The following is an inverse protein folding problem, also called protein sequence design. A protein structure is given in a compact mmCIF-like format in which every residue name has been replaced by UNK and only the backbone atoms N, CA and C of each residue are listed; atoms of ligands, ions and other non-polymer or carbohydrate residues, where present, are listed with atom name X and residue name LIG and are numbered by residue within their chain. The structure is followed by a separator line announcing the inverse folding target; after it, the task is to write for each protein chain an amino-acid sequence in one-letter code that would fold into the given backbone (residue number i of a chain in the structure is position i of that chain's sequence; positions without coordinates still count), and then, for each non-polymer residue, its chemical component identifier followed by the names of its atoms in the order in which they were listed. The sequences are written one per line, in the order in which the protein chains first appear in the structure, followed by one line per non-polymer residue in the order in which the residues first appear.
data_IF_622923862910
#
_entry.id   IF_622923862910
#
_cell.length_a   1.000
_cell.length_b   1.000
_cell.length_c   1.000
_cell.angle_alpha   90.00
_cell.angle_beta   90.00
_cell.angle_gamma   90.00
#
_symmetry.space_group_name_H-M   'P 1'
#
loop_
_entity.id
_entity.type
_entity.pdbx_description
1 polymer ?
#
# COMPACT_ATOMS: atom_id res chain seq x y z
N UNK A 1 29.39 -53.40 -1.85
CA UNK A 1 28.81 -52.47 -0.57
C UNK A 1 28.65 -51.04 -1.40
N UNK A 2 27.49 -50.67 -1.03
CA UNK A 2 26.99 -49.36 -1.59
C UNK A 2 26.42 -48.56 -0.01
N UNK A 3 27.13 -47.66 0.35
CA UNK A 3 26.87 -47.01 1.20
C UNK A 3 27.02 -45.31 1.42
N UNK A 4 26.43 -44.62 1.73
CA UNK A 4 26.32 -43.05 2.05
C UNK A 4 26.68 -42.17 1.26
N UNK A 5 25.80 -41.83 0.33
CA UNK A 5 26.03 -40.61 -0.58
C UNK A 5 24.37 -39.63 -0.14
N UNK A 6 23.61 -40.11 0.78
CA UNK A 6 22.45 -39.49 1.37
C UNK A 6 22.45 -38.97 2.73
N UNK A 7 23.11 -37.48 3.16
CA UNK A 7 23.38 -36.80 3.91
C UNK A 7 23.51 -35.30 4.07
N UNK A 8 24.23 -34.57 2.83
CA UNK A 8 24.16 -33.37 2.76
C UNK A 8 22.81 -32.70 2.02
N UNK A 9 21.75 -33.37 1.65
CA UNK A 9 20.36 -32.56 0.89
C UNK A 9 19.47 -31.77 2.35
N UNK A 10 19.09 -32.42 3.41
CA UNK A 10 18.31 -31.82 4.59
C UNK A 10 18.66 -30.38 5.27
N UNK A 11 19.62 -29.86 5.38
CA UNK A 11 20.47 -28.44 6.66
C UNK A 11 20.25 -27.69 5.80
N UNK A 12 20.03 -27.56 4.70
CA UNK A 12 20.13 -25.90 3.87
C UNK A 12 18.84 -25.38 3.65
N UNK A 13 17.81 -25.69 4.39
CA UNK A 13 16.50 -26.07 4.61
C UNK A 13 16.29 -24.94 5.20
N UNK A 14 16.90 -24.39 6.64
CA UNK A 14 17.29 -23.56 7.76
C UNK A 14 17.48 -21.83 7.03
N UNK A 15 18.26 -21.69 6.17
CA UNK A 15 18.58 -20.30 5.53
C UNK A 15 17.86 -19.87 4.43
N UNK A 16 16.71 -20.96 3.61
CA UNK A 16 15.92 -20.48 2.64
C UNK A 16 14.80 -19.65 3.26
N UNK A 17 14.39 -19.79 4.91
CA UNK A 17 13.28 -19.56 5.15
C UNK A 17 13.47 -17.78 5.42
N UNK A 18 14.55 -17.40 6.04
CA UNK A 18 14.88 -15.99 5.93
C UNK A 18 14.66 -14.81 5.04
N UNK A 19 14.41 -16.13 3.56
CA UNK A 19 13.80 -15.47 2.17
C UNK A 19 12.61 -14.49 2.44
N UNK A 20 11.85 -15.60 3.05
CA UNK A 20 9.85 -15.58 2.65
C UNK A 20 9.54 -14.29 3.43
N UNK A 21 10.32 -13.64 4.65
CA UNK A 21 9.75 -12.33 5.69
C UNK A 21 9.45 -11.10 4.72
N UNK A 22 10.36 -10.90 3.12
CA UNK A 22 10.10 -9.49 2.32
C UNK A 22 9.15 -9.57 1.99
N UNK A 23 8.41 -10.63 1.54
CA UNK A 23 7.06 -10.58 1.07
C UNK A 23 5.67 -10.55 1.17
N UNK A 24 5.81 -10.36 2.60
CA UNK A 24 4.70 -9.92 3.20
C UNK A 24 4.60 -8.07 3.13
N UNK A 25 5.53 -7.34 2.71
CA UNK A 25 5.83 -6.08 3.16
C UNK A 25 4.69 -5.00 2.45
N UNK A 26 4.29 -5.82 1.12
CA UNK A 26 3.12 -5.11 -0.07
C UNK A 26 1.62 -5.20 0.46
N UNK A 27 1.35 -5.78 1.87
CA UNK A 27 -0.19 -6.47 1.97
C UNK A 27 -0.25 -5.79 3.79
N UNK A 28 0.68 -5.04 4.28
CA UNK A 28 0.07 -5.04 5.81
C UNK A 28 0.02 -3.21 6.26
N UNK A 29 0.23 -2.56 4.82
CA UNK A 29 -0.02 -1.10 5.23
C UNK A 29 -1.68 -0.57 5.03
N UNK A 30 -2.32 -1.64 4.04
CA UNK A 30 -3.19 -0.99 3.74
C UNK A 30 -5.15 -1.43 4.17
N UNK A 31 -4.54 -2.11 5.35
CA UNK A 31 -5.64 -2.69 6.41
C UNK A 31 -7.06 -1.93 6.49
N UNK A 32 -6.30 -0.21 6.35
CA UNK A 32 -7.44 0.68 7.00
C UNK A 32 -8.19 1.76 6.30
N UNK A 33 -8.51 1.40 4.70
CA UNK A 33 -8.78 2.36 3.71
C UNK A 33 -10.59 1.74 3.57
N UNK A 34 -11.17 2.36 3.98
CA UNK A 34 -12.47 2.41 3.74
C UNK A 34 -12.56 3.55 2.64
N UNK A 35 -13.60 3.47 1.43
CA UNK A 35 -13.42 4.17 0.86
C UNK A 35 -13.95 5.65 0.24
N UNK A 36 -13.70 6.46 1.66
CA UNK A 36 -13.97 8.46 1.91
C UNK A 36 -12.41 8.92 2.23
N UNK A 37 -11.61 8.63 2.90
CA UNK A 37 -10.35 8.96 2.92
C UNK A 37 -9.77 9.81 1.70
N UNK A 38 -10.07 11.08 1.64
CA UNK A 38 -9.36 11.84 -0.09
C UNK A 38 -8.27 12.12 -0.09
N UNK A 39 -8.17 13.11 1.42
CA UNK A 39 -7.00 13.85 2.02
C UNK A 39 -6.02 13.19 2.83
N UNK A 40 -6.03 12.11 2.58
CA UNK A 40 -4.61 11.45 3.69
C UNK A 40 -3.66 11.00 2.44
N UNK A 41 -2.90 11.99 2.31
CA UNK A 41 -1.61 12.48 1.82
C UNK A 41 -0.60 10.96 1.22
N UNK A 42 -0.60 10.59 0.35
CA UNK A 42 0.07 9.40 -0.39
C UNK A 42 1.50 9.87 0.25
N UNK A 43 1.80 10.88 0.46
CA UNK A 43 3.22 10.87 1.16
C UNK A 43 3.53 10.00 2.56
N UNK A 44 2.61 9.72 2.70
CA UNK A 44 2.73 8.97 4.30
C UNK A 44 3.13 7.31 4.30
N UNK A 45 2.13 6.90 2.73
CA UNK A 45 2.28 5.68 2.56
C UNK A 45 4.06 5.19 1.75
N UNK A 46 4.88 6.47 1.33
CA UNK A 46 6.03 6.46 0.60
C UNK A 46 7.28 6.35 2.02
N UNK A 47 6.52 7.07 2.96
CA UNK A 47 7.18 7.77 4.05
C UNK A 47 7.66 6.17 4.94
N UNK A 48 6.36 5.63 5.42
CA UNK A 48 6.60 4.25 5.81
C UNK A 48 7.32 3.19 5.24
N UNK A 49 7.02 2.81 4.19
CA UNK A 49 8.02 2.26 2.81
C UNK A 49 9.12 2.26 2.94
N UNK A 50 9.85 3.70 3.22
CA UNK A 50 11.46 4.32 3.23
C UNK A 50 11.46 3.46 4.84
N UNK A 51 10.94 4.05 5.66
CA UNK A 51 11.01 3.40 7.09
C UNK A 51 11.51 2.38 7.52
N UNK A 52 10.19 1.14 6.76
CA UNK A 52 10.47 0.01 6.62
C UNK A 52 12.14 -0.48 6.36
N UNK A 53 11.94 0.22 4.92
CA UNK A 53 13.03 -0.66 4.06
C UNK A 53 14.72 -0.22 4.58
N UNK A 54 14.57 1.07 5.02
CA UNK A 54 15.82 1.72 6.00
C UNK A 54 16.36 0.82 7.08
N UNK A 55 15.42 0.41 8.24
CA UNK A 55 15.62 -0.65 8.95
C UNK A 55 16.16 -2.49 8.44
N UNK A 56 15.54 -2.56 7.65
CA UNK A 56 15.38 -3.87 6.79
C UNK A 56 16.91 -3.94 6.35
N UNK A 57 17.42 -2.97 5.42
CA UNK A 57 18.07 -2.76 4.60
C UNK A 57 19.60 -2.52 5.36
N UNK A 58 19.71 -2.12 6.99
CA UNK A 58 20.49 -2.05 8.12
C UNK A 58 20.87 -3.10 8.71
N UNK A 59 19.79 -3.98 8.91
CA UNK A 59 19.57 -5.43 9.12
C UNK A 59 20.80 -5.83 8.53
N UNK A 60 20.17 -6.06 6.41
CA UNK A 60 20.49 -6.82 6.37
C UNK A 60 21.90 -6.81 6.10
N UNK A 61 22.71 -5.28 6.20
CA UNK A 61 23.65 -4.80 5.78
C UNK A 61 24.73 -5.45 6.58
N UNK A 62 24.27 -5.47 8.10
CA UNK A 62 25.41 -6.38 9.26
C UNK A 62 25.13 -7.71 9.06
N UNK A 63 24.39 -8.80 8.40
CA UNK A 63 24.43 -10.13 8.19
C UNK A 63 25.58 -9.95 6.53
N UNK A 64 25.33 -9.46 5.82
CA UNK A 64 26.63 -9.22 4.48
C UNK A 64 28.00 -8.63 5.23
N UNK A 65 28.19 -7.82 6.10
CA UNK A 65 29.58 -7.29 6.71
C UNK A 65 30.11 -8.59 7.44
N UNK A 66 29.23 -9.38 8.59
CA UNK A 66 29.54 -10.42 9.05
C UNK A 66 30.02 -11.26 8.05
N UNK A 67 29.43 -11.74 7.06
CA UNK A 67 29.98 -12.76 6.39
C UNK A 67 31.05 -12.34 5.81
N UNK A 68 31.69 -11.43 4.97
CA UNK A 68 32.67 -10.62 4.53
C UNK A 68 33.89 -11.54 5.53
N UNK A 69 33.59 -10.95 6.85
CA UNK A 69 34.61 -10.93 8.16
C UNK A 69 34.96 -12.43 8.52
N UNK A 70 33.68 -12.91 8.57
CA UNK A 70 34.07 -14.73 8.64
C UNK A 70 34.75 -15.02 7.14
N UNK A 71 34.70 -14.72 6.62
CA UNK A 71 35.26 -15.35 5.42
C UNK A 71 36.70 -15.17 4.74
N UNK A 72 36.48 -13.84 5.32
CA UNK A 72 38.44 -13.34 5.31
C UNK A 72 39.39 -14.10 6.15
N UNK A 73 38.66 -15.14 7.54
CA UNK A 73 39.28 -15.87 8.43
C UNK A 73 39.10 -16.94 7.86
N UNK A 74 38.98 -16.87 6.42
CA UNK A 74 39.35 -18.84 5.83
C UNK A 74 40.27 -18.71 5.25
N UNK A 75 40.97 -20.13 5.50
CA UNK A 75 42.23 -20.79 4.74
C UNK A 75 41.82 -20.26 3.16
N UNK A 76 42.65 -19.88 2.31
CA UNK A 76 42.49 -19.43 0.47
C UNK A 76 41.71 -18.79 -0.10
N UNK A 77 40.34 -18.13 1.04
CA UNK A 77 39.02 -17.18 0.96
C UNK A 77 39.60 -15.84 -0.15
N UNK A 78 38.86 -15.97 -1.03
CA UNK A 78 39.07 -14.21 -1.53
C UNK A 78 37.94 -13.50 -1.59
N UNK A 79 37.31 -12.28 -0.72
CA UNK A 79 36.34 -11.96 -0.33
C UNK A 79 36.22 -10.62 -1.41
N UNK A 80 36.83 -10.27 -2.40
CA UNK A 80 37.29 -8.83 -2.72
C UNK A 80 35.78 -8.86 -3.74
N UNK A 81 34.86 -9.71 -4.26
CA UNK A 81 33.99 -9.60 -5.24
C UNK A 81 32.34 -9.55 -3.54
N UNK A 82 32.64 -10.03 -2.57
CA UNK A 82 32.20 -9.98 -1.59
C UNK A 82 31.93 -8.48 -0.74
N UNK A 83 33.10 -7.93 -0.76
CA UNK A 83 33.53 -6.50 -0.58
C UNK A 83 32.81 -5.44 -1.72
N UNK A 84 33.00 -5.87 -2.66
CA UNK A 84 32.38 -4.46 -3.70
C UNK A 84 30.94 -5.03 -3.83
N UNK A 85 30.12 -6.12 -3.77
CA UNK A 85 29.06 -6.11 -3.43
C UNK A 85 28.09 -6.02 -2.11
N UNK A 86 29.03 -5.90 -0.92
CA UNK A 86 28.75 -5.29 0.35
C UNK A 86 28.78 -3.67 0.02
N UNK A 87 29.28 -2.89 -0.97
CA UNK A 87 29.90 -1.18 -0.94
C UNK A 87 28.55 -1.35 -1.97
N UNK A 88 28.39 -1.64 -2.81
CA UNK A 88 27.53 -1.12 -3.91
C UNK A 88 25.87 -1.44 -2.83
N UNK A 89 25.66 -2.39 -2.16
CA UNK A 89 24.42 -2.89 -0.91
C UNK A 89 24.78 -0.89 -0.08
N UNK A 90 25.36 -0.93 0.23
CA UNK A 90 25.65 0.59 1.03
C UNK A 90 25.39 1.74 0.36
N UNK A 91 25.63 1.64 -1.24
CA UNK A 91 25.38 2.96 -1.55
C UNK A 91 23.91 2.76 -2.42
N UNK A 92 23.37 1.39 -2.57
CA UNK A 92 21.70 1.77 -2.23
C UNK A 92 21.32 2.10 -1.06
N UNK A 93 21.47 1.43 -0.15
CA UNK A 93 20.73 1.98 1.11
C UNK A 93 21.05 3.51 1.75
N UNK A 94 21.94 4.59 0.89
CA UNK A 94 21.89 5.81 0.91
C UNK A 94 20.91 6.34 0.00
N UNK A 95 20.54 5.49 -0.75
CA UNK A 95 19.25 6.21 -1.41
C UNK A 95 17.82 5.86 -1.15
N UNK A 96 17.70 5.42 -0.11
CA UNK A 96 16.54 5.20 0.57
C UNK A 96 15.31 6.34 0.56
N UNK A 97 16.27 6.96 1.14
CA UNK A 97 15.61 8.80 1.39
C UNK A 97 15.52 9.42 0.49
N UNK A 98 16.04 9.65 -0.59
CA UNK A 98 15.75 10.22 -1.92
C UNK A 98 14.72 9.23 -2.78
N UNK A 99 14.48 8.38 -2.58
CA UNK A 99 12.85 8.06 -3.00
C UNK A 99 11.84 8.93 -2.72
N UNK A 100 11.32 9.39 -3.87
CA UNK A 100 9.99 10.45 -4.31
C UNK A 100 9.09 9.61 -4.02
N UNK A 101 8.92 7.97 -5.13
CA UNK A 101 7.46 7.34 -5.35
C UNK A 101 8.00 6.34 -4.20
N UNK A 102 6.55 5.75 -4.74
CA UNK A 102 6.99 3.94 -4.03
C UNK A 102 7.40 3.01 -4.78
N UNK A 103 7.12 3.26 -6.29
CA UNK A 103 7.99 2.91 -7.58
C UNK A 103 8.95 2.83 -7.47
N UNK A 104 9.82 4.07 -7.09
CA UNK A 104 11.25 4.08 -6.61
C UNK A 104 11.68 3.43 -5.58
N UNK A 105 10.93 3.10 -4.54
CA UNK A 105 11.28 2.56 -3.36
C UNK A 105 10.98 0.68 -3.77
N UNK A 106 10.23 0.45 -5.12
CA UNK A 106 10.38 -1.07 -5.04
C UNK A 106 11.48 -1.29 -6.21
N UNK A 107 11.65 -0.43 -6.92
CA UNK A 107 12.80 -0.69 -7.56
C UNK A 107 14.06 -0.79 -6.91
N UNK A 108 14.51 0.22 -6.33
CA UNK A 108 15.49 -0.16 -5.29
C UNK A 108 15.35 -1.53 -4.18
N UNK A 109 14.39 -1.92 -3.73
CA UNK A 109 14.02 -2.79 -3.33
C UNK A 109 14.51 -4.13 -3.94
N UNK A 110 13.84 -4.05 -5.63
CA UNK A 110 14.85 -5.13 -6.25
C UNK A 110 16.22 -5.05 -6.45
N UNK A 111 16.80 -3.83 -6.54
CA UNK A 111 18.25 -4.29 -7.02
C UNK A 111 18.98 -4.10 -5.87
N UNK A 112 18.65 -3.98 -4.23
CA UNK A 112 19.16 -4.62 -3.27
C UNK A 112 19.01 -5.88 -2.92
N UNK A 113 17.65 -6.56 -3.62
CA UNK A 113 17.49 -8.22 -3.82
C UNK A 113 18.99 -8.83 -4.56
N UNK A 114 18.97 -8.69 -5.77
CA UNK A 114 19.60 -8.48 -6.74
C UNK A 114 21.32 -8.45 -5.80
N UNK A 115 21.60 -7.60 -5.81
CA UNK A 115 23.12 -7.37 -4.63
C UNK A 115 23.03 -8.41 -4.01
N UNK A 116 21.91 -8.42 -3.20
CA UNK A 116 22.21 -9.84 -2.15
C UNK A 116 21.68 -10.77 -2.34
N UNK A 117 21.55 -11.07 -3.69
CA UNK A 117 21.73 -12.69 -4.30
C UNK A 117 22.53 -13.25 -4.61
N UNK A 118 23.43 -12.10 -5.70
CA UNK A 118 24.74 -12.13 -5.88
C UNK A 118 25.64 -12.27 -4.82
N UNK A 119 25.73 -11.64 -3.90
CA UNK A 119 26.63 -11.64 -2.61
C UNK A 119 26.15 -12.99 -1.80
N UNK A 120 25.21 -13.83 -1.86
CA UNK A 120 24.93 -15.11 -1.50
C UNK A 120 25.65 -16.29 -1.89
N UNK A 121 25.20 -16.22 -3.39
CA UNK A 121 26.32 -17.01 -4.35
C UNK A 121 28.04 -16.95 -4.39
N UNK A 122 28.48 -15.95 -3.87
CA UNK A 122 29.95 -15.64 -3.69
C UNK A 122 30.03 -16.05 -2.19
N UNK A 123 29.09 -15.48 -0.84
CA UNK A 123 29.66 -16.34 -0.14
C UNK A 123 29.60 -17.73 0.38
N UNK A 124 28.63 -18.50 -0.76
CA UNK A 124 28.43 -19.88 -0.68
C UNK A 124 30.04 -20.51 -1.52
N UNK A 125 30.24 -19.35 -2.80
CA UNK A 125 31.64 -20.11 -3.30
C UNK A 125 32.68 -20.06 -2.29
N UNK A 126 33.14 -19.10 -1.51
CA UNK A 126 34.18 -18.71 -0.99
C UNK A 126 34.02 -19.53 0.77
N UNK A 127 32.94 -19.75 0.82
CA UNK A 127 32.43 -20.50 2.13
C UNK A 127 32.88 -22.58 1.85
N UNK A 128 32.63 -22.52 0.51
CA UNK A 128 32.45 -23.89 -0.14
C UNK A 128 34.53 -24.03 -0.04
N UNK A 129 34.78 -23.32 -0.30
CA UNK A 129 36.30 -23.27 -0.87
C UNK A 129 37.23 -22.87 0.45
N UNK A 130 36.86 -22.26 1.18
CA UNK A 130 37.82 -22.08 3.01
C UNK A 130 37.29 -23.55 3.57
N UNK A 131 36.31 -23.95 3.57
CA UNK A 131 36.10 -24.88 4.23
C UNK A 131 35.15 -24.42 5.46
N UNK A 132 34.62 -23.23 5.24
CA UNK A 132 33.32 -22.55 6.54
C UNK A 132 32.69 -23.72 7.00
N UNK A 133 32.16 -23.04 8.42
CA UNK A 133 31.26 -23.75 8.94
C UNK A 133 29.71 -22.92 9.16
N UNK A 134 28.82 -23.24 7.96
CA UNK A 134 27.58 -22.17 8.68
C UNK A 134 27.14 -21.87 10.06
N UNK A 135 26.77 -22.84 10.65
CA UNK A 135 26.47 -23.16 12.08
C UNK A 135 27.60 -21.22 13.00
N UNK A 136 28.88 -21.60 12.71
CA UNK A 136 29.78 -20.66 13.25
C UNK A 136 29.39 -19.16 12.85
N UNK A 137 29.23 -18.96 11.26
CA UNK A 137 28.72 -17.67 10.77
C UNK A 137 27.16 -17.34 11.15
N UNK A 138 26.21 -18.16 11.53
CA UNK A 138 24.92 -17.95 11.87
C UNK A 138 24.78 -17.51 13.00
N UNK A 139 25.73 -17.90 14.23
CA UNK A 139 26.08 -17.50 15.41
C UNK A 139 26.70 -16.44 15.69
N UNK A 140 27.41 -15.76 14.62
CA UNK A 140 28.91 -14.58 14.47
C UNK A 140 27.68 -13.49 13.93
N UNK A 141 26.66 -13.27 13.13
CA UNK A 141 25.45 -12.83 12.56
C UNK A 141 24.70 -12.77 14.04
N UNK A 142 23.82 -13.64 14.29
CA UNK A 142 22.78 -13.75 15.85
C UNK A 142 23.63 -12.42 16.96
N UNK A 143 24.77 -12.84 17.31
CA UNK A 143 25.71 -12.15 18.19
C UNK A 143 25.75 -10.56 18.32
N UNK A 144 25.87 -10.47 16.96
CA UNK A 144 26.13 -8.57 16.30
C UNK A 144 24.76 -7.80 16.47
N UNK A 145 23.67 -8.82 16.08
CA UNK A 145 22.61 -8.19 15.78
C UNK A 145 21.49 -8.69 17.06
N UNK A 146 21.85 -9.04 18.07
CA UNK A 146 21.04 -9.15 19.30
C UNK A 146 21.51 -7.70 20.36
N UNK A 147 20.13 -6.82 20.43
CA UNK A 147 20.59 -6.25 21.03
C UNK A 147 21.38 -4.81 20.08
N UNK A 148 21.41 -4.70 18.94
CA UNK A 148 22.34 -3.76 18.04
C UNK A 148 21.20 -2.18 18.61
N UNK A 149 21.94 -0.93 18.87
CA UNK A 149 21.30 0.05 18.98
C UNK A 149 20.74 0.61 18.18
N UNK A 150 21.52 0.50 16.75
CA UNK A 150 21.40 1.32 15.13
C UNK A 150 20.05 0.28 14.95
N UNK A 151 20.39 -0.64 14.95
CA UNK A 151 18.72 -1.32 14.01
C UNK A 151 17.75 -1.54 15.08
N UNK A 152 17.83 -1.58 16.27
CA UNK A 152 16.72 -0.84 17.00
C UNK A 152 16.27 0.12 17.28
N UNK A 153 17.04 1.30 17.01
CA UNK A 153 16.67 2.57 16.87
C UNK A 153 16.03 2.44 15.21
N UNK A 154 16.48 1.86 14.34
CA UNK A 154 15.59 2.18 13.10
C UNK A 154 13.78 1.65 12.96
N UNK A 155 14.11 0.49 13.70
CA UNK A 155 12.94 -0.17 13.86
C UNK A 155 11.84 0.99 15.00
N UNK A 156 12.49 1.28 15.96
CA UNK A 156 11.48 2.34 16.37
C UNK A 156 10.46 3.41 15.25
N UNK A 157 11.98 3.98 14.59
CA UNK A 157 11.57 5.23 13.74
C UNK A 157 10.33 4.52 13.06
N UNK A 158 10.46 3.48 12.13
CA UNK A 158 9.64 2.69 11.54
C UNK A 158 8.46 2.98 12.26
N UNK A 159 8.22 2.02 13.39
CA UNK A 159 6.94 1.58 13.87
C UNK A 159 6.38 3.05 14.17
N UNK A 160 7.38 4.46 14.67
CA UNK A 160 6.57 5.79 14.95
C UNK A 160 6.00 6.42 13.91
N UNK A 161 6.90 6.25 12.58
CA UNK A 161 6.19 6.65 11.28
C UNK A 161 4.50 6.06 10.81
N UNK A 162 4.83 4.69 11.14
CA UNK A 162 3.77 3.86 10.84
C UNK A 162 1.98 4.25 11.67
N UNK A 163 2.65 4.30 12.69
CA UNK A 163 1.97 4.49 13.96
C UNK A 163 1.23 6.15 13.78
N UNK A 164 1.95 6.84 13.63
CA UNK A 164 1.48 8.06 13.67
C UNK A 164 0.50 8.26 11.87
N UNK A 165 0.72 8.32 11.19
CA UNK A 165 0.12 7.44 9.37
C UNK A 165 -1.45 7.04 9.64
N UNK A 166 -1.09 6.35 10.57
CA UNK A 166 -1.93 5.30 10.36
C UNK A 166 -3.59 5.63 11.27
N UNK A 167 -2.97 5.94 12.19
CA UNK A 167 -4.00 7.01 13.48
C UNK A 167 -4.55 8.52 12.51
N UNK A 168 -3.65 8.78 11.82
CA UNK A 168 -3.93 10.18 10.96
C UNK A 168 -5.07 9.90 9.93
N UNK A 169 -4.79 8.45 8.98
CA UNK A 169 -5.61 8.01 8.25
C UNK A 169 -7.15 7.49 9.26
N UNK A 170 -6.90 6.98 10.27
CA UNK A 170 -8.30 6.84 10.97
C UNK A 170 -8.92 8.06 11.22
N UNK A 171 -8.21 8.67 11.41
CA UNK A 171 -9.30 10.34 12.11
C UNK A 171 -9.39 11.17 10.92
N UNK A 172 -8.92 10.68 9.93
CA UNK A 172 -9.70 11.48 8.38
C UNK A 172 -10.63 11.14 8.03
N UNK A 173 -10.67 9.62 7.85
CA UNK A 173 -11.47 9.03 8.05
C UNK A 173 -13.43 9.69 7.90
N UNK A 174 -13.17 9.48 10.01
CA UNK A 174 -14.21 10.02 10.59
C UNK A 174 -14.70 10.95 10.55
N UNK A 175 -13.71 12.17 10.08
CA UNK A 175 -14.04 13.47 9.87
C UNK A 175 -14.52 13.69 9.06
N UNK A 176 -14.44 13.02 7.83
CA UNK A 176 -14.67 12.96 6.36
C UNK A 176 -16.15 12.10 6.47
N UNK A 177 -16.50 11.32 7.16
CA UNK A 177 -18.00 10.69 7.95
C UNK A 177 -18.96 11.41 8.51
N UNK A 178 -18.16 12.48 9.22
CA UNK A 178 -19.03 13.82 10.26
C UNK A 178 -19.34 14.29 9.00
N UNK A 179 -18.63 15.00 8.34
CA UNK A 179 -18.79 16.16 7.36
C UNK A 179 -20.09 16.09 6.44
N UNK A 180 -20.06 14.08 6.14
CA UNK A 180 -20.96 14.30 5.27
C UNK A 180 -22.12 14.07 6.07
N UNK A 181 -22.78 13.54 7.48
CA UNK A 181 -23.80 13.80 8.27
C UNK A 181 -24.40 15.02 8.01
N UNK A 182 -23.33 15.96 8.78
CA UNK A 182 -23.60 17.53 8.92
C UNK A 182 -23.88 17.90 8.17
N UNK A 183 -23.56 17.59 6.44
CA UNK A 183 -24.22 18.08 5.43
C UNK A 183 -25.97 18.06 5.39
N UNK A 184 -25.60 16.81 5.19
CA UNK A 184 -27.36 15.83 5.36
C UNK A 184 -28.16 16.12 6.49
N UNK A 185 -28.05 16.50 7.85
CA UNK A 185 -28.35 16.98 8.99
C UNK A 185 -28.44 18.72 8.46
N UNK A 186 -28.04 19.36 8.18
CA UNK A 186 -28.18 20.58 7.91
C UNK A 186 -29.44 20.71 6.58
N UNK A 187 -29.52 19.64 5.63
CA UNK A 187 -30.83 19.73 5.10
C UNK A 187 -31.98 19.19 5.09
N UNK A 188 -31.84 18.69 6.52
CA UNK A 188 -32.99 18.42 7.16
C UNK A 188 -33.71 16.69 7.62
N UNK A 189 -32.64 16.03 7.04
CA UNK A 189 -32.93 14.53 7.01
C UNK A 189 -32.01 14.04 8.31
N UNK A 190 -32.61 12.69 8.92
CA UNK A 190 -32.81 12.21 10.01
C UNK A 190 -31.21 11.63 9.47
N UNK A 191 -30.09 12.02 10.48
CA UNK A 191 -29.19 11.24 10.41
C UNK A 191 -28.46 10.18 11.57
N UNK A 192 -29.52 9.87 12.64
CA UNK A 192 -29.51 9.44 13.95
C UNK A 192 -28.91 8.07 13.91
N UNK A 193 -29.51 6.81 12.75
CA UNK A 193 -28.67 5.99 12.64
C UNK A 193 -27.24 5.87 12.61
N UNK A 194 -27.08 6.52 11.16
CA UNK A 194 -25.84 6.96 10.21
C UNK A 194 -24.90 7.60 11.53
N UNK A 195 -25.19 8.67 12.19
CA UNK A 195 -24.47 9.20 13.12
C UNK A 195 -23.85 8.11 14.29
N UNK A 196 -24.60 7.34 14.88
CA UNK A 196 -24.66 6.06 15.83
C UNK A 196 -23.76 5.23 14.93
N UNK A 197 -23.54 5.12 13.95
CA UNK A 197 -22.82 4.07 13.43
C UNK A 197 -21.52 4.44 13.47
N UNK A 198 -21.42 5.65 13.10
CA UNK A 198 -19.84 6.00 13.11
C UNK A 198 -19.29 7.05 13.83
N UNK A 199 -20.02 6.79 15.31
CA UNK A 199 -19.56 7.03 16.21
C UNK A 199 -19.18 6.06 17.31
N UNK A 200 -19.40 4.98 17.25
CA UNK A 200 -19.49 3.39 17.40
C UNK A 200 -18.37 2.88 16.77
N UNK A 201 -17.79 3.18 15.32
CA UNK A 201 -16.82 2.76 14.59
C UNK A 201 -15.51 4.06 14.84
N UNK A 202 -15.85 4.95 15.24
CA UNK A 202 -14.67 6.15 15.98
C UNK A 202 -14.51 5.93 17.24
N UNK A 203 -15.11 5.22 17.88
CA UNK A 203 -14.77 4.72 19.55
C UNK A 203 -13.81 3.48 19.56
N UNK A 204 -13.70 2.78 18.36
CA UNK A 204 -12.26 1.91 18.22
C UNK A 204 -10.91 2.65 18.05
N UNK A 205 -10.43 4.10 17.86
CA UNK A 205 -9.49 4.75 17.62
C UNK A 205 -8.50 4.06 18.89
N UNK A 206 -8.98 4.12 20.08
CA UNK A 206 -7.97 3.65 21.50
C UNK A 206 -7.46 2.13 21.11
N UNK A 207 -8.27 1.27 20.54
CA UNK A 207 -7.72 -0.16 19.71
C UNK A 207 -6.78 0.12 18.84
N UNK A 208 -7.37 0.62 17.70
CA UNK A 208 -6.23 0.95 16.77
C UNK A 208 -4.89 1.54 17.15
N UNK A 209 -4.98 2.31 18.22
CA UNK A 209 -3.61 2.91 18.76
C UNK A 209 -2.93 2.01 19.77
N UNK A 210 -3.59 0.83 20.50
CA UNK A 210 -3.02 -0.14 21.23
C UNK A 210 -2.44 -1.00 20.53
N UNK A 211 -2.87 -1.58 19.30
CA UNK A 211 -2.62 -2.28 18.53
C UNK A 211 -1.42 -1.87 17.62
N UNK A 212 -1.42 -0.76 17.65
CA UNK A 212 0.40 -0.27 17.16
C UNK A 212 1.65 -0.15 17.91
N UNK A 213 0.76 0.48 19.22
CA UNK A 213 1.76 0.21 19.94
C UNK A 213 2.53 -0.80 20.56
N UNK A 214 1.89 -1.79 20.84
CA UNK A 214 2.23 -3.03 20.78
C UNK A 214 3.19 -3.65 19.18
N UNK A 215 3.43 -2.70 18.19
CA UNK A 215 4.31 -3.27 17.51
C UNK A 215 4.29 -4.60 17.10
N UNK A 216 3.02 -5.18 16.62
CA UNK A 216 2.36 -6.79 16.30
C UNK A 216 1.80 -6.23 15.50
N UNK A 217 1.64 -7.14 13.95
CA UNK A 217 1.34 -7.61 12.70
C UNK A 217 0.02 -8.12 13.45
N UNK A 218 -0.06 -8.96 13.92
CA UNK A 218 -1.06 -9.93 14.52
C UNK A 218 -2.42 -9.23 15.63
N UNK A 219 -1.60 -8.06 16.40
CA UNK A 219 -2.34 -7.46 16.91
C UNK A 219 -3.50 -6.28 16.17
N UNK A 220 -2.39 -5.70 15.03
CA UNK A 220 -2.79 -4.82 13.89
C UNK A 220 -4.34 -5.27 13.11
N UNK A 221 -3.96 -6.30 13.07
CA UNK A 221 -5.02 -7.37 11.69
C UNK A 221 -5.86 -7.94 12.74
N UNK A 222 -5.71 -8.02 14.02
CA UNK A 222 -7.22 -8.81 14.87
C UNK A 222 -8.04 -7.21 14.75
N UNK A 223 -7.61 -6.40 15.19
CA UNK A 223 -8.26 -4.91 15.78
C UNK A 223 -8.75 -4.21 14.25
N UNK A 224 -8.31 -4.69 13.04
CA UNK A 224 -8.89 -4.56 11.53
C UNK A 224 -10.01 -5.40 11.33
N UNK A 225 -9.74 -6.74 11.56
CA UNK A 225 -11.02 -7.49 11.55
C UNK A 225 -12.04 -6.96 12.43
N UNK A 226 -11.96 -6.44 13.10
CA UNK A 226 -13.01 -6.02 13.91
C UNK A 226 -13.83 -4.21 13.31
N UNK A 227 -12.71 -3.94 13.33
CA UNK A 227 -13.01 -2.30 12.85
C UNK A 227 -13.96 -2.72 10.84
N UNK A 228 -13.59 -3.27 10.27
CA UNK A 228 -13.94 -3.41 9.08
C UNK A 228 -15.65 -3.53 8.77
N UNK A 229 -16.40 -4.70 9.50
CA UNK A 229 -17.62 -4.07 9.54
C UNK A 229 -18.19 -3.35 9.75
N UNK A 230 -18.21 -2.58 11.39
CA UNK A 230 -17.93 -1.35 11.30
C UNK A 230 -18.36 0.01 10.35
N UNK A 231 -17.20 -0.13 9.86
CA UNK A 231 -17.26 1.02 8.60
C UNK A 231 -18.03 0.51 7.18
N UNK A 232 -18.47 -0.59 7.20
CA UNK A 232 -19.45 -1.08 6.18
C UNK A 232 -20.74 -0.66 6.91
N UNK A 233 -21.20 -1.23 8.24
CA UNK A 233 -22.53 -1.05 8.76
C UNK A 233 -22.58 0.92 8.37
N UNK A 234 -21.64 2.06 8.54
CA UNK A 234 -21.78 2.94 8.54
C UNK A 234 -22.04 3.69 7.34
N UNK A 235 -20.83 3.10 6.14
CA UNK A 235 -21.44 3.31 4.96
C UNK A 235 -23.15 2.71 4.64
N UNK A 236 -23.57 1.91 5.18
CA UNK A 236 -24.78 1.16 4.41
C UNK A 236 -25.43 2.23 5.28
N UNK A 237 -25.98 2.75 6.47
CA UNK A 237 -26.46 3.57 6.84
C UNK A 237 -26.40 5.06 6.07
N UNK A 238 -25.59 5.19 5.90
CA UNK A 238 -25.03 6.43 4.93
C UNK A 238 -26.31 6.59 3.62
N UNK A 239 -25.87 5.91 3.23
CA UNK A 239 -26.80 5.16 1.94
C UNK A 239 -27.96 5.25 2.37
N UNK A 240 -28.83 4.88 3.43
CA UNK A 240 -30.07 4.60 3.79
C UNK A 240 -30.69 6.34 3.91
N UNK A 241 -29.83 6.79 4.52
CA UNK A 241 -30.36 8.51 4.48
C UNK A 241 -30.35 9.04 3.30
N UNK A 242 -29.61 8.81 2.52
CA UNK A 242 -29.12 9.36 0.95
C UNK A 242 -30.33 8.66 0.17
N UNK A 243 -30.93 8.06 0.24
CA UNK A 243 -32.31 8.05 -0.61
C UNK A 243 -33.32 8.80 -0.05
N UNK A 244 -33.81 9.46 0.93
CA UNK A 244 -34.42 10.31 1.21
C UNK A 244 -34.19 11.60 0.54
N UNK A 245 -32.96 12.21 -0.17
CA UNK A 245 -32.58 13.10 -0.60
C UNK A 245 -33.59 13.08 -1.90
N UNK A 246 -34.05 14.45 -2.14
CA UNK A 246 -34.87 14.77 -3.78
C UNK A 246 -33.24 14.86 -5.00
N UNK A 247 -33.76 14.14 -5.19
CA UNK A 247 -33.23 13.50 -6.98
C UNK A 247 -32.35 15.05 -7.26
N UNK A 248 -33.03 16.44 -7.03
CA UNK A 248 -31.54 17.23 -7.57
C UNK A 248 -30.39 17.08 -6.38
N UNK A 249 -30.77 16.96 -4.96
CA UNK A 249 -29.27 17.35 -4.26
C UNK A 249 -28.64 15.67 -4.62
N UNK A 250 -29.27 14.76 -4.41
CA UNK A 250 -28.64 13.33 -5.03
C UNK A 250 -27.43 13.36 -6.17
N UNK A 251 -28.49 13.87 -7.51
CA UNK A 251 -27.88 14.14 -8.54
C UNK A 251 -26.69 15.25 -8.52
N UNK A 252 -26.89 16.25 -7.96
CA UNK A 252 -25.23 17.63 -7.69
C UNK A 252 -24.52 16.66 -6.54
N UNK A 253 -24.57 15.66 -5.90
CA UNK A 253 -24.00 14.81 -4.59
C UNK A 253 -23.29 13.61 -5.65
N UNK A 254 -23.59 13.13 -6.80
CA UNK A 254 -23.17 12.52 -7.67
C UNK A 254 -22.51 13.34 -9.00
N UNK A 255 -22.04 14.29 -9.16
CA UNK A 255 -21.67 15.16 -10.45
C UNK A 255 -20.80 15.65 -9.32
N UNK A 256 -20.98 15.61 -7.96
CA UNK A 256 -19.52 15.91 -7.44
C UNK A 256 -18.61 15.04 -7.07
N UNK A 257 -19.33 13.78 -7.02
CA UNK A 257 -18.50 12.36 -6.80
C UNK A 257 -17.48 12.31 -7.89
N UNK A 258 -18.24 12.30 -9.28
CA UNK A 258 -17.97 12.03 -10.57
C UNK A 258 -16.46 12.88 -10.61
N UNK A 259 -16.75 14.37 -10.50
CA UNK A 259 -15.47 15.51 -10.78
C UNK A 259 -14.47 14.93 -9.93
N UNK A 260 -14.40 14.67 -8.59
CA UNK A 260 -13.43 13.85 -7.63
C UNK A 260 -13.03 12.96 -8.23
N UNK A 261 -13.61 12.15 -8.62
CA UNK A 261 -13.16 10.66 -8.88
C UNK A 261 -12.04 11.07 -10.99
N UNK A 262 -12.87 11.75 -11.50
CA UNK A 262 -11.73 12.11 -12.73
C UNK A 262 -10.69 12.96 -12.45
N UNK A 263 -10.75 13.46 -11.41
CA UNK A 263 -9.30 14.26 -10.94
C UNK A 263 -8.49 13.82 -10.51
N UNK A 264 -8.84 12.60 -9.94
CA UNK A 264 -7.91 11.47 -9.03
C UNK A 264 -7.52 10.51 -10.40
N UNK A 265 -8.27 10.37 -11.42
CA UNK A 265 -7.54 9.74 -12.66
C UNK A 265 -6.73 10.59 -13.71
N UNK A 266 -7.19 11.94 -13.78
CA UNK A 266 -6.30 12.55 -14.56
C UNK A 266 -4.59 12.77 -13.59
N UNK A 267 -4.71 12.71 -12.56
CA UNK A 267 -3.70 12.52 -11.83
C UNK A 267 -2.78 11.05 -11.15
N UNK A 268 -3.64 9.81 -12.06
CA UNK A 268 -3.00 8.71 -12.35
C UNK A 268 -2.26 8.43 -13.85
N UNK A 269 -3.28 9.46 -14.63
CA UNK A 269 -3.00 9.27 -15.88
C UNK A 269 -1.53 9.95 -15.90
N UNK A 270 -1.60 11.15 -15.41
CA UNK A 270 0.14 11.78 -15.50
C UNK A 270 1.23 11.24 -14.67
N UNK A 271 1.28 10.55 -13.65
CA UNK A 271 1.75 9.45 -13.30
C UNK A 271 1.92 8.35 -14.40
N UNK A 272 0.93 7.82 -15.10
CA UNK A 272 1.32 6.54 -15.64
C UNK A 272 2.35 6.82 -17.31
N UNK A 273 1.65 8.52 -18.10
CA UNK A 273 2.22 8.51 -19.00
C UNK A 273 3.70 8.42 -18.93
N UNK A 274 4.44 8.80 -17.94
CA UNK A 274 6.17 8.58 -18.08
C UNK A 274 6.82 7.16 -18.19
N UNK A 275 5.69 6.60 -17.72
CA UNK A 275 6.24 4.93 -17.89
C UNK A 275 5.32 3.94 -18.74
N UNK A 276 4.28 4.49 -19.13
CA UNK A 276 3.35 4.10 -20.24
C UNK A 276 3.26 4.64 -20.96
N UNK A 277 3.52 4.06 -22.34
CA UNK A 277 3.52 4.80 -23.54
C UNK A 277 2.37 4.38 -24.51
N UNK A 278 1.20 4.50 -23.83
CA UNK A 278 0.17 3.90 -24.33
C UNK A 278 -1.03 3.66 -22.96
N UNK A 279 -1.39 4.92 -22.61
CA UNK A 279 -3.17 4.81 -21.88
C UNK A 279 -4.03 5.35 -22.55
N UNK A 280 -4.22 5.46 -23.79
CA UNK A 280 -4.99 6.00 -24.40
C UNK A 280 -6.73 6.04 -24.25
N UNK A 281 -7.02 4.84 -23.77
CA UNK A 281 -7.98 4.29 -23.43
C UNK A 281 -8.40 4.79 -22.31
N UNK A 282 -7.44 4.95 -21.47
CA UNK A 282 -7.52 5.86 -20.12
C UNK A 282 -7.88 7.12 -19.99
N UNK A 283 -7.32 7.67 -20.76
CA UNK A 283 -7.42 9.52 -20.84
C UNK A 283 -8.59 9.47 -22.06
N UNK A 284 -8.91 8.49 -23.01
CA UNK A 284 -10.36 9.12 -23.69
C UNK A 284 -11.66 8.77 -22.67
N UNK A 285 -11.60 8.01 -21.74
CA UNK A 285 -12.87 7.30 -20.72
C UNK A 285 -12.64 8.58 -19.69
N UNK A 286 -11.51 9.07 -19.11
CA UNK A 286 -11.76 10.07 -18.61
C UNK A 286 -12.25 11.29 -19.12
N UNK A 287 -11.53 12.04 -20.19
CA UNK A 287 -12.22 13.15 -20.84
C UNK A 287 -13.75 12.58 -21.57
N UNK A 288 -14.67 11.20 -21.59
CA UNK A 288 -15.84 11.22 -22.02
C UNK A 288 -16.99 11.53 -20.49
N UNK A 289 -16.43 10.84 -19.38
CA UNK A 289 -16.91 11.14 -18.37
C UNK A 289 -17.16 12.10 -17.38
N UNK A 290 -15.94 13.88 -17.84
CA UNK A 290 -15.99 14.57 -17.71
C UNK A 290 -16.89 15.73 -19.14
N UNK A 291 -17.37 14.85 -19.78
CA UNK A 291 -18.11 15.88 -20.74
C UNK A 291 -19.52 15.04 -20.12
N UNK A 292 -19.74 14.20 -20.20
CA UNK A 292 -21.31 13.49 -19.25
C UNK A 292 -21.25 14.17 -17.87
N UNK A 293 -20.54 14.46 -17.31
CA UNK A 293 -20.20 15.51 -15.92
C UNK A 293 -20.99 16.91 -16.39
N UNK A 294 -20.20 17.42 -17.54
CA UNK A 294 -20.93 18.73 -17.25
C UNK A 294 -22.27 18.67 -18.27
N UNK A 295 -22.93 17.13 -18.96
CA UNK A 295 -23.93 17.05 -20.03
C UNK A 295 -24.83 16.72 -18.41
N UNK A 296 -24.80 16.31 -17.37
CA UNK A 296 -25.31 16.15 -16.23
C UNK A 296 -25.79 17.13 -15.26
N UNK A 297 -24.63 18.10 -14.87
CA UNK A 297 -24.51 19.69 -14.62
C UNK A 297 -25.75 20.29 -15.08
N UNK A 298 -25.79 20.74 -16.81
CA UNK A 298 -25.91 21.31 -16.83
C UNK A 298 -27.58 21.00 -17.35
N UNK A 299 -28.07 19.87 -17.09
CA UNK A 299 -29.49 19.38 -17.24
C UNK A 299 -29.78 19.88 -15.83
N UNK A 300 -29.24 18.95 -14.68
CA UNK A 300 -29.84 19.73 -13.51
C UNK A 300 -30.12 20.71 -13.13
N UNK A 301 -28.80 22.09 -13.67
CA UNK A 301 -28.91 23.42 -13.66
C UNK A 301 -30.46 23.81 -14.55
N UNK A 302 -31.23 22.98 -15.60
CA UNK A 302 -32.24 23.08 -16.29
C UNK A 302 -33.79 22.92 -15.42
N UNK A 303 -33.42 22.30 -14.82
CA UNK A 303 -34.85 21.32 -13.95
C UNK A 303 -35.14 19.89 -14.05
N UNK A 304 -34.65 19.73 -15.44
CA UNK A 304 -35.01 18.43 -15.43
C UNK A 304 -34.55 17.03 -15.43
N UNK A 305 -34.81 16.75 -14.12
CA UNK A 305 -34.38 15.63 -13.25
C UNK A 305 -34.23 14.22 -13.82
N UNK A 306 -35.24 14.09 -14.76
CA UNK A 306 -35.71 12.80 -15.82
C UNK A 306 -34.60 12.78 -16.95
N UNK A 307 -34.29 14.19 -17.40
CA UNK A 307 -32.41 14.21 -18.53
C UNK A 307 -31.59 14.17 -17.84
N UNK A 308 -31.69 14.55 -16.14
CA UNK A 308 -30.36 14.02 -15.76
C UNK A 308 -29.86 13.17 -15.61
N UNK A 309 -30.61 12.14 -14.98
CA UNK A 309 -30.46 10.17 -14.77
C UNK A 309 -29.48 9.98 -16.15
N UNK A 310 -30.06 10.03 -17.49
CA UNK A 310 -29.62 9.44 -18.53
C UNK A 310 -27.68 9.78 -18.75
N UNK A 311 -27.41 11.09 -18.26
CA UNK A 311 -25.77 11.18 -18.25
C UNK A 311 -25.43 10.76 -17.51
N UNK A 312 -25.89 11.53 -15.65
CA UNK A 312 -25.84 10.10 -14.53
C UNK A 312 -25.43 8.98 -14.78
N UNK A 313 -25.72 8.05 -15.69
CA UNK A 313 -25.89 6.75 -15.83
C UNK A 313 -25.26 6.11 -17.01
N UNK A 314 -24.66 7.22 -18.11
CA UNK A 314 -23.73 7.09 -18.46
C UNK A 314 -21.88 7.43 -17.70
N UNK A 315 -22.08 8.15 -16.75
CA UNK A 315 -20.81 8.56 -15.42
C UNK A 315 -20.74 7.24 -15.06
N UNK A 316 -21.80 6.76 -14.63
CA UNK A 316 -21.65 5.11 -13.59
C UNK A 316 -21.02 4.21 -14.72
N UNK A 317 -21.35 4.36 -15.42
CA UNK A 317 -20.97 3.42 -16.61
C UNK A 317 -19.56 3.45 -16.83
N UNK A 318 -19.38 4.94 -17.61
CA UNK A 318 -18.03 5.35 -17.47
C UNK A 318 -17.23 4.96 -16.19
N UNK A 319 -17.07 5.44 -15.14
CA UNK A 319 -16.52 5.05 -14.03
C UNK A 319 -16.20 3.80 -13.15
N UNK A 320 -17.42 3.01 -13.67
CA UNK A 320 -17.07 1.41 -13.95
C UNK A 320 -16.32 0.70 -14.95
N UNK A 321 -16.21 1.30 -15.98
CA UNK A 321 -15.14 1.33 -17.52
C UNK A 321 -14.02 1.60 -16.71
N UNK A 322 -13.45 2.50 -16.32
CA UNK A 322 -12.68 3.24 -16.46
C UNK A 322 -11.63 2.31 -15.22
N UNK A 323 -12.57 1.56 -13.64
CA UNK A 323 -12.21 0.70 -12.67
C UNK A 323 -11.78 -0.57 -12.98
N UNK A 324 -12.47 -0.90 -14.39
CA UNK A 324 -12.03 -2.37 -15.19
C UNK A 324 -10.68 -1.85 -15.72
N UNK A 325 -10.65 -0.81 -17.09
CA UNK A 325 -9.34 -0.04 -17.40
C UNK A 325 -8.06 -0.33 -16.67
N UNK A 326 -8.10 0.76 -14.93
CA UNK A 326 -7.18 0.50 -14.22
C UNK A 326 -6.50 -0.77 -13.72
N UNK A 327 -7.43 -2.01 -13.38
CA UNK A 327 -7.41 -3.51 -12.93
C UNK A 327 -6.59 -4.11 -14.03
N UNK A 328 -6.87 -3.62 -15.39
CA UNK A 328 -6.06 -4.71 -16.53
C UNK A 328 -4.75 -3.81 -16.91
N UNK A 329 -4.92 -2.53 -16.58
CA UNK A 329 -3.72 -1.99 -16.29
C UNK A 329 -2.50 -2.36 -15.66
N UNK A 330 -3.04 -2.44 -14.30
CA UNK A 330 -2.50 -3.13 -12.78
C UNK A 330 -2.04 -4.55 -13.12
N UNK A 331 -3.19 -5.06 -13.95
CA UNK A 331 -2.58 -6.33 -13.85
C UNK A 331 -1.95 -7.32 -15.09
N UNK A 332 -2.42 -6.19 -16.68
CA UNK A 332 -1.05 -6.63 -17.46
C UNK A 332 0.32 -6.36 -18.21
N UNK A 333 0.69 -4.74 -17.05
CA UNK A 333 1.87 -4.32 -17.08
C UNK A 333 2.63 -4.10 -16.10
N UNK A 334 3.77 -4.20 -16.00
CA UNK A 334 4.67 -4.53 -14.92
C UNK A 334 5.28 -3.16 -14.58
N UNK A 335 4.30 -2.49 -13.53
CA UNK A 335 4.30 -1.05 -13.28
C UNK A 335 4.85 -0.82 -11.62
N UNK A 336 5.14 -2.22 -11.54
CA UNK A 336 5.93 -2.22 -9.59
C UNK A 336 4.63 -2.35 -8.93
N UNK A 337 5.07 -3.20 -7.45
CA UNK A 337 4.16 -3.29 -6.97
C UNK A 337 3.36 -2.43 -6.34
N UNK A 338 3.71 -1.19 -5.89
CA UNK A 338 3.26 0.30 -5.63
C UNK A 338 1.87 0.98 -6.62
N UNK A 339 2.17 1.32 -7.86
CA UNK A 339 1.60 1.69 -8.78
C UNK A 339 0.54 0.59 -9.49
N UNK A 340 0.91 -0.88 -9.34
CA UNK A 340 0.00 -1.82 -9.49
C UNK A 340 -1.35 -1.79 -7.92
N UNK A 341 -0.91 -1.15 -6.78
CA UNK A 341 -1.62 -1.46 -5.77
C UNK A 341 -2.80 -0.16 -5.56
N UNK A 342 -1.49 1.19 -6.10
CA UNK A 342 -2.69 2.18 -6.69
C UNK A 342 -3.66 2.27 -7.47
N UNK A 343 -3.06 2.10 -8.51
CA UNK A 343 -4.01 1.77 -9.41
C UNK A 343 -5.47 0.78 -9.03
N UNK A 344 -5.37 -0.41 -8.54
CA UNK A 344 -5.75 -1.27 -7.97
C UNK A 344 -7.04 -0.14 -6.64
N UNK A 345 -6.34 0.10 -5.90
CA UNK A 345 -7.32 1.08 -5.03
C UNK A 345 -8.03 1.97 -5.46
N UNK A 346 -7.41 2.53 -6.44
CA UNK A 346 -8.63 3.86 -7.31
C UNK A 346 -9.46 2.83 -8.15
N UNK A 347 -8.83 1.77 -9.22
CA UNK A 347 -10.00 1.22 -9.50
C UNK A 347 -11.02 0.57 -8.68
N UNK A 348 -10.68 0.05 -7.36
CA UNK A 348 -12.01 -0.01 -6.50
C UNK A 348 -13.00 1.12 -6.14
N UNK A 349 -12.04 2.03 -5.90
CA UNK A 349 -12.97 3.50 -5.31
C UNK A 349 -14.01 3.85 -6.89
N UNK A 350 -13.06 3.46 -7.99
CA UNK A 350 -14.06 4.12 -8.90
C UNK A 350 -15.43 3.36 -8.83
N UNK A 351 -15.43 1.84 -8.90
CA UNK A 351 -16.20 0.76 -8.56
C UNK A 351 -17.00 1.15 -7.81
N UNK A 352 -16.91 1.24 -6.20
CA UNK A 352 -17.84 1.85 -5.39
C UNK A 352 -18.44 2.85 -5.59
N UNK A 353 -17.90 4.14 -6.66
CA UNK A 353 -18.78 5.12 -6.67
C UNK A 353 -19.56 5.12 -7.49
N UNK A 354 -19.19 4.15 -9.09
CA UNK A 354 -20.04 3.62 -9.69
C UNK A 354 -21.53 3.17 -8.93
N UNK A 355 -21.33 2.22 -8.12
CA UNK A 355 -22.01 1.34 -7.78
C UNK A 355 -22.73 2.32 -6.58
N UNK A 356 -22.68 3.31 -6.02
CA UNK A 356 -23.19 3.85 -5.40
C UNK A 356 -24.47 4.72 -6.06
N UNK A 357 -23.85 4.85 -7.07
CA UNK A 357 -24.97 6.02 -8.31
C UNK A 357 -25.85 4.78 -8.74
N UNK A 358 -25.31 3.76 -9.20
CA UNK A 358 -26.59 2.23 -9.74
C UNK A 358 -27.56 2.30 -8.89
N UNK A 359 -27.29 1.77 -7.71
CA UNK A 359 -28.20 1.65 -6.72
C UNK A 359 -29.56 3.41 -6.25
N UNK A 360 -29.01 4.19 -6.39
CA UNK A 360 -30.03 5.40 -6.74
C UNK A 360 -30.32 6.14 -8.34
N UNK A 361 -30.40 5.47 -9.08
CA UNK A 361 -30.06 6.06 -10.52
C UNK A 361 -31.05 5.06 -10.75
#
# INVERSE_FOLDING_TARGET
MPGQQHAIGRRCQGWRWTLLTVSAIALLSLLFLPAGAADGEISDTVAIRQAHLAWTALDKEYDLAIAVKYCDTLYGSDTTRMNRLLADFRKQETRIKDTATSTEVDALIEEMRNTTGQFTEEALSVMAKGQGKWDVLESQILDVKTNNPYILQKKEQYWTIRTKAQLAAFDTWVREGQERLDILKAQGYDTTTAQRSLDVFASRKPAVSAAFASKSETSIRSVNQQIQPLSQDFIQKLAEVQEQVPDTIRFQFFIDQGYRATALCDKANAELIPILLDIDDAEALVKKTKNDLTNAQRMLNTGSLQNTKTPLRLVQKDLSDLAQVYRDIASSMDLGTELNTELNTLALRLYNTADQMRDAL
#
